data_IF_840593997578
#
_entry.id   IF_840593997578
#
_cell.length_a   1.000
_cell.length_b   1.000
_cell.length_c   1.000
_cell.angle_alpha   90.00
_cell.angle_beta   90.00
_cell.angle_gamma   90.00
#
_symmetry.space_group_name_H-M   'P 1'
#
loop_
_entity.id
_entity.type
_entity.pdbx_description
1 polymer ?
#
# COMPACT_ATOMS: atom_id res chain seq x y z
N UNK A 1 -25.33 -6.11 -0.73
CA UNK A 1 -23.99 -5.88 -1.41
C UNK A 1 -23.12 -5.15 -0.61
N UNK A 2 -21.75 -6.15 -0.89
CA UNK A 2 -20.95 -5.38 0.30
C UNK A 2 -20.65 -3.77 -0.07
N UNK A 3 -20.08 -3.35 0.67
CA UNK A 3 -19.44 -2.12 0.40
C UNK A 3 -18.28 -1.94 -0.11
N UNK A 4 -18.09 -1.02 -1.11
CA UNK A 4 -17.24 -1.02 -2.28
C UNK A 4 -15.61 -0.87 -1.36
N UNK A 5 -14.96 -1.32 -2.17
CA UNK A 5 -13.43 -1.07 -2.15
C UNK A 5 -13.01 0.24 -2.75
N UNK A 6 -12.29 1.22 -1.51
CA UNK A 6 -11.91 2.84 -1.70
C UNK A 6 -11.04 2.59 -2.64
N UNK A 7 -10.00 3.39 -3.41
CA UNK A 7 -9.07 3.58 -3.84
C UNK A 7 -8.64 5.10 -4.00
N UNK A 8 -7.57 5.45 -3.31
CA UNK A 8 -7.17 6.52 -2.84
C UNK A 8 -6.84 7.50 -4.07
N UNK A 9 -7.45 8.31 -4.85
CA UNK A 9 -7.52 8.68 -6.17
C UNK A 9 -6.78 10.09 -6.06
N UNK A 10 -5.96 10.82 -5.45
CA UNK A 10 -5.16 11.99 -5.56
C UNK A 10 -4.26 12.06 -6.20
N UNK A 11 -3.31 10.98 -6.31
CA UNK A 11 -2.19 10.78 -7.43
C UNK A 11 -1.94 9.23 -7.31
N UNK A 12 -1.41 9.02 -8.46
CA UNK A 12 -0.41 7.63 -8.61
C UNK A 12 -1.59 6.56 -9.26
N UNK A 13 -1.24 5.35 -9.34
CA UNK A 13 -1.54 4.32 -9.79
C UNK A 13 -2.68 3.74 -9.53
N UNK A 14 -3.96 4.62 -9.17
CA UNK A 14 -5.82 4.41 -8.56
C UNK A 14 -6.02 3.66 -9.46
N UNK A 15 -5.60 4.31 -11.01
CA UNK A 15 -6.67 3.68 -12.23
C UNK A 15 -6.59 2.10 -12.22
N UNK A 16 -5.13 2.04 -11.81
CA UNK A 16 -4.57 0.54 -12.52
C UNK A 16 -4.72 -0.45 -11.12
N UNK A 17 -5.06 -0.14 -9.88
CA UNK A 17 -5.60 -0.78 -8.79
C UNK A 17 -7.11 -1.08 -8.97
N UNK A 18 -8.13 -0.34 -9.32
CA UNK A 18 -9.57 -0.75 -9.61
C UNK A 18 -9.56 -1.05 -10.83
N UNK A 19 -8.51 -1.24 -12.44
CA UNK A 19 -9.17 -2.06 -13.32
C UNK A 19 -8.37 -3.64 -12.53
N UNK A 20 -7.45 -4.04 -11.37
CA UNK A 20 -7.28 -5.11 -11.04
C UNK A 20 -8.55 -5.70 -10.05
N UNK A 21 -8.78 -4.93 -8.99
CA UNK A 21 -10.02 -5.12 -8.53
C UNK A 21 -11.10 -5.82 -9.37
N UNK A 22 -11.36 -5.00 -10.66
CA UNK A 22 -12.64 -5.09 -11.54
C UNK A 22 -12.47 -6.98 -12.69
N UNK A 23 -10.66 -7.09 -11.93
CA UNK A 23 -10.17 -7.89 -13.05
C UNK A 23 -10.98 -9.48 -12.15
N UNK A 24 -10.89 -9.20 -10.99
CA UNK A 24 -11.89 -10.22 -9.69
C UNK A 24 -13.24 -9.99 -9.45
N UNK A 25 -13.50 -9.01 -9.93
CA UNK A 25 -15.19 -8.90 -9.92
C UNK A 25 -15.22 -8.35 -8.70
N UNK A 26 -14.55 -7.24 -7.98
CA UNK A 26 -14.56 -6.58 -7.02
C UNK A 26 -15.23 -5.05 -7.18
N UNK A 27 -16.07 -4.67 -6.24
CA UNK A 27 -16.84 -3.29 -7.10
C UNK A 27 -15.55 -1.98 -6.38
N UNK A 28 -15.27 -1.20 -6.78
CA UNK A 28 -14.46 0.00 -5.82
C UNK A 28 -14.67 1.42 -6.95
N UNK A 29 -14.74 2.17 -5.48
CA UNK A 29 -14.92 3.87 -5.45
C UNK A 29 -13.36 4.36 -5.52
N UNK A 30 -13.22 5.41 -6.55
CA UNK A 30 -12.45 6.75 -6.17
C UNK A 30 -12.86 7.70 -4.90
N UNK A 31 -11.67 7.68 -3.94
CA UNK A 31 -11.33 8.11 -2.35
C UNK A 31 -11.30 9.43 -3.21
N UNK A 32 -11.85 10.64 -2.89
CA UNK A 32 -11.19 12.13 -3.35
C UNK A 32 -12.17 12.96 -2.01
N UNK A 33 -12.95 12.57 -1.46
CA UNK A 33 -13.28 12.77 -0.11
C UNK A 33 -13.76 12.84 0.78
N UNK A 34 -13.97 12.92 1.97
CA UNK A 34 -14.83 12.03 3.28
C UNK A 34 -16.32 11.31 2.97
N UNK A 35 -16.63 11.79 2.11
CA UNK A 35 -18.13 11.03 1.63
C UNK A 35 -17.68 9.66 1.33
N UNK A 36 -16.43 9.71 -0.14
CA UNK A 36 -16.17 8.60 -0.42
C UNK A 36 -15.42 7.76 0.39
N UNK A 37 -14.66 8.19 1.33
CA UNK A 37 -14.05 7.66 2.55
C UNK A 37 -14.53 6.62 3.24
N UNK A 38 -15.93 7.17 3.29
CA UNK A 38 -17.10 6.66 4.57
C UNK A 38 -17.90 5.33 3.78
N UNK A 39 -17.86 5.45 2.59
CA UNK A 39 -18.84 4.79 1.83
C UNK A 39 -17.52 3.23 1.25
N UNK A 40 -16.75 3.53 2.03
CA UNK A 40 -15.53 2.26 1.44
C UNK A 40 -15.65 0.92 2.65
N UNK A 41 -15.22 -0.54 2.43
CA UNK A 41 -15.52 -1.13 3.29
C UNK A 41 -13.95 -1.17 3.33
N UNK A 42 -13.05 -0.63 2.81
CA UNK A 42 -11.76 -1.32 3.06
C UNK A 42 -10.88 -0.31 1.97
N UNK A 43 -9.47 0.42 2.17
CA UNK A 43 -8.93 1.41 1.20
C UNK A 43 -7.65 0.68 0.25
N UNK A 44 -7.78 1.10 -0.65
CA UNK A 44 -6.01 1.06 -1.16
C UNK A 44 -5.34 2.26 -1.30
N UNK A 45 -4.04 2.19 -0.95
CA UNK A 45 -3.27 3.64 -1.33
C UNK A 45 -2.44 3.45 -2.27
N UNK A 46 -2.45 4.28 -3.41
CA UNK A 46 -1.64 3.66 -4.62
C UNK A 46 0.25 3.42 -4.13
N UNK A 47 0.63 3.56 -5.66
CA UNK A 47 1.75 3.61 -5.87
C UNK A 47 1.91 5.42 -6.37
N UNK A 48 2.94 5.67 -6.56
CA UNK A 48 3.28 7.29 -6.62
C UNK A 48 4.23 8.22 -5.66
N UNK A 49 4.03 9.12 -5.84
CA UNK A 49 5.02 10.24 -4.92
C UNK A 49 4.30 10.61 -3.72
N UNK A 50 5.05 10.30 -2.75
CA UNK A 50 4.41 9.92 -1.09
C UNK A 50 4.22 11.34 -0.60
N UNK A 51 5.39 12.54 -0.96
CA UNK A 51 5.27 13.64 -0.82
C UNK A 51 4.06 14.56 -1.35
N UNK A 52 3.55 14.60 -2.28
CA UNK A 52 2.81 15.06 -3.52
C UNK A 52 1.36 14.61 -2.76
N UNK A 53 1.33 13.13 -2.38
CA UNK A 53 0.11 12.54 -1.95
C UNK A 53 -0.37 12.93 -0.71
N UNK A 54 0.60 13.31 0.33
CA UNK A 54 0.18 13.83 1.22
C UNK A 54 0.10 15.89 1.42
N UNK A 55 0.59 15.83 0.59
CA UNK A 55 0.70 17.58 0.38
C UNK A 55 -1.09 17.73 -0.26
N UNK A 56 -1.37 16.60 -1.17
CA UNK A 56 -3.16 16.85 -1.64
C UNK A 56 -3.44 16.36 -0.33
N UNK A 57 -3.32 15.36 0.60
CA UNK A 57 -4.43 15.04 1.18
C UNK A 57 -4.56 15.86 1.93
N UNK A 58 -3.60 16.84 2.47
CA UNK A 58 -3.80 18.03 3.31
C UNK A 58 -4.54 18.86 3.01
N UNK A 59 -4.44 19.60 1.03
CA UNK A 59 -4.67 20.35 0.72
C UNK A 59 -6.42 20.14 0.65
N UNK A 60 -6.57 18.72 0.32
CA UNK A 60 -8.54 18.34 0.12
C UNK A 60 -9.11 18.12 1.26
N UNK A 61 -8.06 18.32 2.61
CA UNK A 61 -8.96 17.92 4.12
C UNK A 61 -9.37 16.90 4.52
N UNK A 62 -8.14 15.91 3.63
CA UNK A 62 -8.42 14.35 3.82
C UNK A 62 -7.33 13.43 4.62
N UNK A 63 -6.25 14.43 5.21
CA UNK A 63 -5.09 13.95 5.54
C UNK A 63 -5.59 13.27 7.34
N UNK A 64 -6.17 14.28 7.90
CA UNK A 64 -6.57 13.82 9.53
C UNK A 64 -7.64 12.49 9.35
N UNK A 65 -8.79 12.64 8.12
CA UNK A 65 -10.02 11.84 7.63
C UNK A 65 -9.32 10.39 7.74
N UNK A 66 -8.24 10.65 6.66
CA UNK A 66 -7.43 9.13 6.79
C UNK A 66 -6.54 8.13 7.69
N UNK A 67 -5.72 9.46 8.06
CA UNK A 67 -5.17 8.65 9.83
C UNK A 67 -6.44 8.51 10.46
N UNK A 68 -7.25 8.52 11.17
CA UNK A 68 -8.02 8.26 12.01
C UNK A 68 -9.07 7.24 11.25
N UNK A 69 -9.45 7.03 10.05
CA UNK A 69 -10.48 5.92 9.31
C UNK A 69 -9.06 4.39 10.10
N UNK A 70 -7.75 5.36 9.07
CA UNK A 70 -6.71 3.61 9.31
C UNK A 70 -6.81 3.25 11.12
N UNK A 71 -6.35 3.95 11.88
CA UNK A 71 -6.59 3.81 13.02
C UNK A 71 -7.71 3.47 14.28
N UNK A 72 -8.67 3.94 13.10
CA UNK A 72 -10.19 3.24 13.38
C UNK A 72 -10.29 1.81 13.18
N UNK A 73 -9.44 1.42 12.40
CA UNK A 73 -8.90 0.28 11.77
C UNK A 73 -9.94 -0.19 10.55
N UNK A 74 -10.06 0.10 9.55
CA UNK A 74 -10.27 -0.05 8.35
C UNK A 74 -9.32 -0.45 7.79
N UNK A 75 -9.76 -1.57 7.11
CA UNK A 75 -8.76 -2.34 6.46
C UNK A 75 -8.02 -1.80 5.30
N UNK A 76 -6.46 -1.29 5.20
CA UNK A 76 -5.84 -0.77 4.12
C UNK A 76 -4.82 -1.87 3.75
N UNK A 77 -4.68 -1.35 2.37
CA UNK A 77 -3.43 -2.07 1.46
C UNK A 77 -3.06 -0.62 0.80
N UNK A 78 -1.26 -0.94 1.17
CA UNK A 78 -0.69 0.47 0.13
C UNK A 78 0.62 -0.14 -0.36
N UNK A 79 0.84 0.43 -1.33
CA UNK A 79 1.87 -0.14 -2.45
C UNK A 79 2.63 0.75 -2.76
N UNK A 80 3.84 0.71 -2.72
CA UNK A 80 4.91 1.57 -3.21
C UNK A 80 4.61 2.74 -2.08
N UNK A 81 4.70 3.96 -2.76
CA UNK A 81 4.62 4.97 -2.17
C UNK A 81 3.19 5.13 -1.04
N UNK A 82 2.50 3.98 -1.37
CA UNK A 82 1.28 3.81 0.00
C UNK A 82 1.56 3.32 1.01
N UNK A 83 2.74 2.19 0.89
CA UNK A 83 3.39 1.66 2.20
C UNK A 83 4.22 2.79 2.87
N UNK A 84 4.81 3.80 2.04
CA UNK A 84 5.68 5.01 2.86
C UNK A 84 4.04 5.44 3.51
N UNK A 85 3.26 5.91 3.08
CA UNK A 85 2.02 6.40 3.66
C UNK A 85 1.96 5.75 5.02
N UNK A 86 1.50 4.78 4.77
CA UNK A 86 1.03 4.00 6.16
C UNK A 86 2.48 3.12 7.36
N UNK A 87 3.13 3.70 6.80
CA UNK A 87 4.79 3.28 7.81
C UNK A 87 4.23 4.72 8.83
N UNK A 88 4.68 4.50 10.33
CA UNK A 88 5.10 4.61 11.14
C UNK A 88 6.16 6.26 11.21
N UNK A 89 7.03 5.49 10.77
CA UNK A 89 8.62 6.29 10.77
C UNK A 89 8.90 6.25 9.07
N UNK A 90 9.41 7.64 8.29
CA UNK A 90 9.83 7.53 6.78
C UNK A 90 11.38 8.07 6.94
N UNK A 91 12.07 7.17 6.54
CA UNK A 91 13.61 7.29 6.74
C UNK A 91 14.24 8.13 5.50
N UNK A 92 14.74 9.04 5.43
CA UNK A 92 15.10 9.78 4.29
C UNK A 92 13.68 10.81 3.50
N UNK A 93 12.64 11.08 4.28
CA UNK A 93 11.99 11.76 3.87
C UNK A 93 11.93 13.50 4.15
N UNK A 94 11.57 14.12 2.90
CA UNK A 94 11.67 15.50 3.39
C UNK A 94 11.37 16.03 4.54
N UNK A 95 12.03 17.29 5.23
CA UNK A 95 11.53 18.07 6.83
C UNK A 95 9.86 17.98 6.35
N UNK A 96 9.27 17.49 7.66
CA UNK A 96 7.98 17.83 7.59
C UNK A 96 7.07 16.56 7.14
N UNK A 97 7.43 15.66 6.55
CA UNK A 97 6.97 14.65 5.98
C UNK A 97 6.40 13.29 6.59
N UNK A 98 4.97 13.21 6.97
CA UNK A 98 4.70 12.44 7.61
C UNK A 98 3.31 11.25 6.75
N UNK A 99 3.48 10.35 7.37
CA UNK A 99 2.06 9.16 6.31
C UNK A 99 0.97 9.37 7.42
N UNK A 100 0.35 8.61 6.92
CA UNK A 100 -1.00 8.24 8.01
C UNK A 100 -0.85 7.80 8.57
N UNK A 101 0.10 6.56 9.04
CA UNK A 101 0.62 5.85 9.84
C UNK A 101 -0.15 4.03 9.82
N UNK A 102 0.04 3.91 10.86
CA UNK A 102 -0.70 2.57 11.76
C UNK A 102 -0.30 1.06 11.19
N UNK A 103 1.05 0.94 10.80
CA UNK A 103 2.19 0.08 10.52
C UNK A 103 3.50 -0.37 11.45
N UNK A 104 3.77 -0.30 12.33
CA UNK A 104 4.74 0.24 13.71
C UNK A 104 6.19 -0.68 12.82
N UNK A 105 6.20 -0.01 11.39
CA UNK A 105 7.31 0.04 10.42
C UNK A 105 8.22 1.42 10.35
N UNK A 106 9.42 1.24 10.01
CA UNK A 106 10.09 2.51 9.55
C UNK A 106 10.59 1.47 8.20
N UNK A 107 10.21 2.79 7.31
CA UNK A 107 10.43 2.68 5.71
C UNK A 107 11.31 3.75 5.23
N UNK A 108 12.45 2.87 4.41
CA UNK A 108 13.29 3.70 3.74
C UNK A 108 12.90 4.12 2.53
N UNK A 109 12.55 5.60 1.67
CA UNK A 109 12.38 6.22 0.26
C UNK A 109 13.32 5.75 -0.66
N UNK A 110 13.63 5.44 -1.44
CA UNK A 110 14.18 5.10 -3.05
C UNK A 110 15.84 4.30 -2.23
N UNK A 111 15.13 2.91 -2.09
CA UNK A 111 16.51 2.51 -1.53
C UNK A 111 17.17 1.57 -2.08
N UNK A 112 17.03 1.08 -3.59
CA UNK A 112 17.85 0.54 -4.51
C UNK A 112 18.98 1.40 -5.07
N UNK A 113 18.88 2.87 -5.06
CA UNK A 113 20.07 3.69 -5.18
C UNK A 113 19.69 3.70 -6.79
N UNK A 114 20.99 4.98 -7.47
CA UNK A 114 20.91 4.84 -8.66
C UNK A 114 20.45 4.32 -10.03
N UNK A 115 21.68 3.08 -9.40
CA UNK A 115 21.80 2.14 -10.53
C UNK A 115 20.49 0.63 -11.17
N UNK A 116 19.74 0.86 -10.05
CA UNK A 116 18.63 -0.10 -9.92
C UNK A 116 16.88 0.66 -10.10
N UNK A 117 16.81 1.41 -10.41
CA UNK A 117 16.07 2.65 -10.22
C UNK A 117 14.57 1.31 -10.69
N UNK A 118 14.45 0.11 -11.51
CA UNK A 118 13.50 -0.38 -11.74
C UNK A 118 14.32 -1.90 -12.00
N UNK A 119 13.03 -3.46 -11.33
CA UNK A 119 13.61 -4.13 -11.78
C UNK A 119 12.47 -5.05 -11.34
N UNK A 120 12.52 -6.32 -12.13
CA UNK A 120 10.76 -7.27 -11.76
C UNK A 120 11.66 -8.35 -11.21
N UNK A 121 11.31 -9.68 -10.29
CA UNK A 121 11.84 -10.39 -9.61
C UNK A 121 10.54 -11.44 -9.26
N UNK A 122 10.42 -12.88 -9.07
CA UNK A 122 9.44 -13.34 -8.96
C UNK A 122 9.96 -13.64 -7.67
N UNK A 123 9.01 -13.60 -6.55
CA UNK A 123 9.05 -14.23 -5.01
C UNK A 123 7.83 -14.23 -4.13
N UNK A 124 8.50 -15.08 -2.94
CA UNK A 124 7.53 -16.01 -2.32
C UNK A 124 6.75 -15.11 -1.44
N UNK A 125 5.61 -15.33 -1.47
CA UNK A 125 4.57 -13.74 -1.20
C UNK A 125 4.03 -14.90 0.37
N UNK A 126 3.69 -14.31 1.66
CA UNK A 126 2.98 -15.41 2.76
C UNK A 126 1.25 -15.13 2.32
N UNK A 127 0.47 -16.36 2.45
CA UNK A 127 -0.92 -15.62 2.42
C UNK A 127 -1.33 -15.86 0.71
N UNK A 128 -0.16 -16.26 -0.07
CA UNK A 128 -0.77 -16.01 -1.35
C UNK A 128 -0.10 -17.40 -2.03
N UNK A 129 -1.48 -18.61 -2.16
CA UNK A 129 -1.01 -19.99 -3.01
C UNK A 129 -0.36 -19.89 -4.12
N UNK A 130 -0.20 -20.86 -4.40
CA UNK A 130 0.68 -21.37 -5.60
C UNK A 130 1.87 -20.53 -6.28
N UNK A 131 1.65 -20.63 -7.24
CA UNK A 131 3.61 -19.89 -8.21
C UNK A 131 4.11 -18.44 -7.44
N UNK A 132 4.93 -18.56 -7.52
CA UNK A 132 6.22 -17.55 -7.01
C UNK A 132 5.27 -16.42 -7.46
N UNK A 133 5.12 -14.78 -6.89
CA UNK A 133 4.56 -14.10 -6.79
C UNK A 133 5.42 -12.60 -8.23
N UNK A 134 5.23 -12.21 -9.34
CA UNK A 134 5.52 -11.52 -10.04
C UNK A 134 5.92 -9.96 -9.54
N UNK A 135 6.69 -9.54 -9.20
CA UNK A 135 6.48 -8.31 -8.42
C UNK A 135 8.15 -7.29 -9.12
N UNK A 136 6.94 -6.08 -9.95
CA UNK A 136 7.96 -5.15 -9.95
C UNK A 136 8.35 -3.58 -9.21
N UNK A 137 9.54 -3.52 -9.19
CA UNK A 137 10.09 -2.20 -8.11
C UNK A 137 10.41 -1.35 -9.11
N UNK A 138 9.54 -0.27 -8.63
CA UNK A 138 9.99 0.82 -9.80
C UNK A 138 10.35 1.93 -8.32
N UNK A 139 11.45 2.62 -8.26
CA UNK A 139 12.58 3.52 -6.92
C UNK A 139 11.66 3.01 -5.84
N UNK A 140 11.39 1.49 -5.70
CA UNK A 140 11.01 1.22 -4.16
C UNK A 140 11.19 1.44 -3.07
N UNK A 141 10.83 1.32 -1.83
CA UNK A 141 11.02 2.01 -0.50
C UNK A 141 10.84 0.55 0.10
N UNK A 142 11.82 0.37 0.93
CA UNK A 142 12.58 -0.84 1.91
C UNK A 142 12.00 -0.83 3.28
N UNK A 143 11.69 -1.66 3.89
CA UNK A 143 11.17 -1.70 5.35
C UNK A 143 12.51 -1.90 5.74
N UNK A 144 12.98 -1.06 6.92
CA UNK A 144 14.18 -1.63 7.50
C UNK A 144 13.83 -1.78 9.03
N UNK A 145 12.84 -1.50 10.14
CA UNK A 145 12.48 -1.83 11.43
C UNK A 145 11.22 -2.71 10.82
N UNK A 146 10.97 -3.66 11.64
CA UNK A 146 9.47 -3.95 11.81
C UNK A 146 9.43 -4.18 13.71
N UNK A 147 8.01 -3.91 13.90
CA UNK A 147 7.54 -3.95 15.46
C UNK A 147 7.43 -5.12 15.26
N UNK A 148 6.90 -5.40 16.91
CA UNK A 148 6.97 -6.87 17.41
C UNK A 148 5.72 -7.64 16.66
N UNK A 149 4.64 -7.07 16.63
CA UNK A 149 3.26 -7.31 16.02
C UNK A 149 3.22 -7.46 14.33
N UNK A 150 3.87 -7.07 13.82
CA UNK A 150 4.38 -7.16 12.42
C UNK A 150 4.92 -8.61 12.01
N UNK A 151 3.91 -9.41 10.73
CA UNK A 151 3.93 -9.87 10.06
C UNK A 151 4.49 -9.97 8.52
N UNK A 152 5.88 -10.26 8.63
CA UNK A 152 6.97 -10.27 7.41
C UNK A 152 5.80 -11.37 6.23
N UNK A 153 5.65 -10.98 5.39
CA UNK A 153 4.62 -11.46 4.42
C UNK A 153 5.98 -11.83 3.18
N UNK A 154 7.16 -11.11 2.81
CA UNK A 154 7.64 -11.31 1.92
C UNK A 154 9.61 -10.65 1.66
N UNK A 155 10.23 -10.82 1.43
CA UNK A 155 11.74 -10.65 1.73
C UNK A 155 12.20 -11.01 0.46
N UNK A 156 13.13 -10.34 -0.44
CA UNK A 156 13.82 -10.73 -1.50
C UNK A 156 14.98 -11.46 -0.70
N UNK A 157 16.45 -12.44 -1.92
CA UNK A 157 17.08 -12.85 -1.60
C UNK A 157 17.87 -12.65 -0.36
N UNK A 158 18.64 -11.03 -0.62
CA UNK A 158 19.07 -10.20 0.15
C UNK A 158 19.17 -10.00 1.69
N UNK A 159 17.60 -10.54 1.83
CA UNK A 159 16.84 -10.16 3.35
C UNK A 159 16.13 -9.36 3.20
N UNK A 160 16.41 -8.51 2.43
CA UNK A 160 15.05 -6.88 2.35
C UNK A 160 13.56 -7.23 2.20
N UNK A 161 13.41 -6.89 3.03
CA UNK A 161 11.72 -6.97 3.82
C UNK A 161 11.13 -5.67 2.72
N UNK A 162 10.04 -6.50 2.06
CA UNK A 162 9.30 -5.80 1.04
C UNK A 162 8.23 -6.13 0.42
N UNK A 163 7.37 -6.74 2.12
CA UNK A 163 5.82 -7.32 2.26
C UNK A 163 5.47 -7.14 3.80
N UNK A 164 4.85 -6.75 4.34
CA UNK A 164 4.02 -6.48 5.49
C UNK A 164 2.49 -6.29 5.83
N UNK A 165 2.75 -7.17 7.09
CA UNK A 165 0.90 -6.67 7.81
C UNK A 165 1.15 -6.69 8.97
N UNK A 166 0.02 -5.90 9.56
CA UNK A 166 0.13 -5.36 11.06
C UNK A 166 -1.81 -5.67 11.22
N UNK A 167 -2.23 -6.96 11.62
CA UNK A 167 -3.95 -6.77 11.74
C UNK A 167 -4.80 -6.74 9.97
N UNK A 168 -5.53 -5.88 9.77
CA UNK A 168 -5.93 -5.16 8.86
C UNK A 168 -5.24 -4.20 7.95
N UNK A 169 -4.40 -4.13 8.50
CA UNK A 169 -3.30 -3.07 7.51
C UNK A 169 -2.21 -3.85 6.75
N UNK A 170 -1.76 -4.10 5.52
CA UNK A 170 -0.93 -4.45 4.67
C UNK A 170 -0.05 -3.34 3.79
N UNK A 171 1.29 -3.59 3.47
CA UNK A 171 2.11 -2.85 2.91
C UNK A 171 3.19 -3.89 2.11
N UNK A 172 3.13 -3.08 1.00
CA UNK A 172 4.64 -3.71 -0.22
C UNK A 172 5.29 -2.30 -0.87
N UNK A 173 6.25 -2.88 -1.27
CA UNK A 173 7.59 -2.32 -1.72
C UNK A 173 6.87 -2.40 -3.48
N UNK A 174 6.01 -3.20 -3.69
CA UNK A 174 6.38 -3.15 -5.01
C UNK A 174 4.96 -2.92 -6.07
N UNK A 175 4.59 -3.56 -7.05
CA UNK A 175 3.66 -3.21 -7.77
C UNK A 175 2.78 -4.05 -8.54
N UNK A 176 1.81 -4.70 -8.14
CA UNK A 176 1.09 -5.70 -8.26
C UNK A 176 0.38 -6.11 -9.52
N UNK A 177 -0.60 -4.35 -9.72
CA UNK A 177 -1.08 -3.43 -10.27
C UNK A 177 -0.64 -3.77 -11.55
N UNK A 178 0.54 -3.50 -11.74
CA UNK A 178 1.26 -3.23 -12.90
C UNK A 178 1.88 -4.61 -13.80
N UNK A 179 1.59 -5.27 -13.32
CA UNK A 179 2.47 -6.68 -13.61
C UNK A 179 1.13 -7.89 -14.16
N UNK A 180 -0.37 -7.18 -13.44
CA UNK A 180 -1.30 -7.96 -13.49
C UNK A 180 -1.17 -8.98 -12.43
N UNK A 181 -0.56 -9.25 -11.43
CA UNK A 181 -0.39 -9.75 -10.45
C UNK A 181 -2.13 -9.95 -9.36
N UNK A 182 -3.19 -10.52 -9.98
CA UNK A 182 -4.14 -10.22 -8.86
C UNK A 182 -4.05 -11.09 -7.74
N UNK A 183 -3.29 -11.97 -6.98
CA UNK A 183 -3.52 -12.53 -5.56
C UNK A 183 -3.18 -11.77 -4.40
N UNK A 184 -2.41 -10.56 -5.19
CA UNK A 184 -1.81 -10.00 -3.71
C UNK A 184 -3.63 -9.00 -3.51
N UNK A 185 -4.32 -8.16 -4.31
CA UNK A 185 -5.55 -8.08 -4.40
C UNK A 185 -7.00 -8.68 -3.90
N UNK A 186 -6.53 -9.93 -3.89
CA UNK A 186 -7.36 -11.10 -3.33
C UNK A 186 -7.58 -11.03 -2.08
N UNK A 187 -5.99 -11.29 -1.51
CA UNK A 187 -5.36 -11.12 -0.41
C UNK A 187 -6.10 -10.12 0.31
N UNK A 188 -5.88 -9.18 -0.05
CA UNK A 188 -6.36 -7.77 0.46
C UNK A 188 -7.93 -7.67 0.75
N UNK A 189 -8.73 -8.36 -0.62
CA UNK A 189 -10.33 -8.31 -0.16
C UNK A 189 -10.75 -9.66 0.82
N UNK A 190 -9.58 -10.75 0.70
CA UNK A 190 -10.44 -11.44 2.15
C UNK A 190 -9.98 -10.60 3.35
N UNK A 191 -9.43 -10.03 3.73
CA UNK A 191 -8.86 -9.30 4.87
C UNK A 191 -10.56 -7.78 5.47
N UNK A 192 -10.77 -7.56 4.21
CA UNK A 192 -11.64 -6.70 4.16
C UNK A 192 -13.07 -7.38 4.82
N UNK A 193 -13.37 -8.93 3.81
CA UNK A 193 -14.56 -9.76 4.69
C UNK A 193 -14.00 -10.10 5.68
N UNK A 194 -13.04 -10.57 6.78
CA UNK A 194 -12.85 -11.14 7.91
C UNK A 194 -13.32 -10.24 8.74
#
# INVERSE_FOLDING_TARGET
MSAPIGVLALQGDFREHRQTLSAIGVESIEVRTLADLTKSAGLIIPGGESTVMQKLAVAYDLFEPLHDAIKAGLPTFGTCAGLIMLADEIIDGIPGQRGFGGLDVSVRRNAFGNQLDSFEVDLKFKGVSGDLVHAAFIRAPIVERVGDEIEVLSTLDDGRIVGVRQGNLMGISFHPEVTGETRIHELFVSMVDA
#
